data_IF_592066616499
#
_entry.id   IF_592066616499
#
_cell.length_a   1.000
_cell.length_b   1.000
_cell.length_c   1.000
_cell.angle_alpha   90.00
_cell.angle_beta   90.00
_cell.angle_gamma   90.00
#
_symmetry.space_group_name_H-M   'P 1'
#
loop_
_entity.id
_entity.type
_entity.pdbx_description
1 polymer ?
#
# COMPACT_ATOMS: atom_id res chain seq x y z
N UNK A 1 11.12 15.92 -11.35
CA UNK A 1 11.32 16.18 -10.31
C UNK A 1 10.08 16.63 -9.14
N UNK A 2 9.41 18.17 -9.04
CA UNK A 2 8.49 17.85 -8.56
C UNK A 2 7.37 17.32 -8.52
N UNK A 3 6.60 16.27 -9.47
CA UNK A 3 6.11 15.67 -8.67
C UNK A 3 6.97 14.54 -8.01
N UNK A 4 7.49 13.54 -8.71
CA UNK A 4 8.20 12.64 -7.77
C UNK A 4 8.61 12.72 -6.21
N UNK A 5 9.06 14.25 -5.63
CA UNK A 5 9.08 14.88 -4.66
C UNK A 5 7.49 14.18 -4.14
N UNK A 6 6.46 15.25 -4.80
CA UNK A 6 4.94 14.84 -4.05
C UNK A 6 4.82 13.14 -3.81
N UNK A 7 5.06 12.60 -4.95
CA UNK A 7 4.71 11.21 -4.67
C UNK A 7 5.16 9.95 -3.74
N UNK A 8 7.03 10.70 -2.94
CA UNK A 8 7.64 9.54 -2.39
C UNK A 8 7.31 10.63 -1.40
N UNK A 9 6.69 12.08 -0.71
CA UNK A 9 5.99 12.71 0.06
C UNK A 9 4.77 12.21 0.69
N UNK A 10 4.16 11.55 -0.52
CA UNK A 10 3.00 10.77 -0.43
C UNK A 10 3.11 9.46 0.55
N UNK A 11 3.60 8.42 -0.34
CA UNK A 11 4.27 7.70 0.33
C UNK A 11 5.03 7.51 1.78
N UNK A 12 5.94 8.27 2.18
CA UNK A 12 6.30 8.66 3.36
C UNK A 12 5.34 9.11 4.21
N UNK A 13 4.55 9.82 3.85
CA UNK A 13 3.75 10.60 4.50
C UNK A 13 2.34 9.42 5.24
N UNK A 14 2.26 8.77 4.60
CA UNK A 14 1.47 7.51 4.68
C UNK A 14 1.67 6.19 5.61
N UNK A 15 3.17 6.41 5.54
CA UNK A 15 3.83 5.11 6.85
C UNK A 15 3.38 5.89 8.31
N UNK A 16 3.63 7.49 8.23
CA UNK A 16 3.07 8.26 9.53
C UNK A 16 1.97 8.05 10.12
N UNK A 17 1.02 8.60 8.80
CA UNK A 17 -0.37 8.44 8.63
C UNK A 17 -1.04 6.96 9.53
N UNK A 18 -0.49 5.58 8.87
CA UNK A 18 -0.86 4.48 9.49
C UNK A 18 -0.54 3.95 10.58
N UNK A 19 1.13 4.54 11.10
CA UNK A 19 1.61 4.75 12.29
C UNK A 19 0.58 5.13 13.41
N UNK A 20 0.46 6.70 12.96
CA UNK A 20 -0.41 7.31 14.42
C UNK A 20 -1.49 6.45 14.80
N UNK A 21 -2.84 5.64 12.91
CA UNK A 21 -3.64 4.82 13.00
C UNK A 21 -3.95 4.22 14.35
N UNK A 22 -2.50 3.25 14.29
CA UNK A 22 -2.10 1.96 15.26
C UNK A 22 -2.23 2.40 16.68
N UNK A 23 -1.82 3.65 16.67
CA UNK A 23 -1.26 4.83 17.79
C UNK A 23 -2.94 4.67 18.95
N UNK A 24 -3.48 5.42 18.03
CA UNK A 24 -4.66 6.22 18.73
C UNK A 24 -5.58 5.27 18.47
N UNK A 25 -5.92 4.44 17.52
CA UNK A 25 -7.13 3.25 17.53
C UNK A 25 -6.73 2.60 18.55
N UNK A 26 -7.27 1.74 19.71
CA UNK A 26 -7.43 1.23 20.48
C UNK A 26 -8.07 -0.67 19.77
N UNK A 27 -8.70 0.02 18.70
CA UNK A 27 -9.04 -1.59 18.24
C UNK A 27 -8.41 -1.89 16.97
N UNK A 28 -7.32 -3.31 17.19
CA UNK A 28 -6.54 -2.74 16.06
C UNK A 28 -7.11 -3.62 14.91
N UNK A 29 -8.08 -4.03 14.98
CA UNK A 29 -8.97 -4.38 13.12
C UNK A 29 -9.59 -3.61 12.93
N UNK A 30 -10.00 -2.50 13.90
CA UNK A 30 -10.79 -1.19 12.77
C UNK A 30 -9.60 -0.23 12.54
N UNK A 31 -8.28 -0.63 13.24
CA UNK A 31 -6.84 0.40 12.61
C UNK A 31 -6.43 -0.19 11.63
N UNK A 32 -6.70 -1.36 11.56
CA UNK A 32 -6.44 -1.93 10.38
C UNK A 32 -6.64 -1.68 9.08
N UNK A 33 -8.22 -1.66 9.13
CA UNK A 33 -9.32 -1.82 7.50
C UNK A 33 -8.78 -0.04 7.89
N UNK A 34 -8.60 0.73 8.59
CA UNK A 34 -8.43 2.13 8.59
C UNK A 34 -7.15 2.39 7.91
N UNK A 35 -6.22 1.70 8.05
CA UNK A 35 -4.97 1.68 7.20
C UNK A 35 -4.70 1.11 5.97
N UNK A 36 -5.37 0.45 5.34
CA UNK A 36 -5.67 -0.84 4.86
C UNK A 36 -6.57 0.58 3.34
N UNK A 37 -7.15 1.12 3.42
CA UNK A 37 -8.35 2.13 3.16
C UNK A 37 -7.03 3.36 2.85
N UNK A 38 -5.77 3.55 3.72
CA UNK A 38 -5.16 4.94 3.19
C UNK A 38 -4.14 4.41 2.07
N UNK A 39 -4.28 3.21 2.08
CA UNK A 39 -3.14 2.44 1.40
C UNK A 39 -3.95 2.23 -0.29
N UNK A 40 -5.18 1.86 -0.12
CA UNK A 40 -5.94 1.99 -1.23
C UNK A 40 -5.89 3.61 -1.97
N UNK A 41 -6.03 4.27 -1.11
CA UNK A 41 -6.35 5.97 -1.53
C UNK A 41 -4.47 6.02 -2.08
N UNK A 42 -3.82 5.83 -1.74
CA UNK A 42 -2.04 6.62 -1.76
C UNK A 42 -1.65 5.60 -3.17
N UNK A 43 -2.00 4.68 -3.28
CA UNK A 43 -2.25 3.55 -4.44
C UNK A 43 -2.88 4.45 -5.68
N UNK A 44 -4.16 4.50 -5.39
CA UNK A 44 -4.92 5.44 -6.24
C UNK A 44 -4.67 6.40 -6.82
N UNK A 45 -4.39 7.56 -6.13
CA UNK A 45 -3.66 8.55 -6.40
C UNK A 45 -2.39 8.97 -7.57
N UNK A 46 -1.29 7.42 -7.07
CA UNK A 46 -0.24 7.20 -7.92
C UNK A 46 -0.64 6.41 -9.17
N UNK A 47 -1.24 6.02 -9.30
CA UNK A 47 -1.99 5.31 -10.03
C UNK A 47 -2.60 6.09 -11.75
N UNK A 48 -3.42 6.75 -10.82
CA UNK A 48 -3.74 8.14 -11.98
C UNK A 48 -3.29 9.24 -12.12
N UNK A 49 -1.89 9.98 -10.89
CA UNK A 49 -1.13 11.06 -11.43
C UNK A 49 -0.27 10.16 -12.92
N UNK A 50 0.56 8.96 -12.53
CA UNK A 50 1.37 8.15 -13.22
C UNK A 50 0.34 8.20 -14.76
N UNK A 51 -0.82 7.86 -14.95
CA UNK A 51 -1.90 7.79 -15.87
C UNK A 51 -2.21 9.31 -16.37
N UNK A 52 -2.07 10.06 -15.67
CA UNK A 52 -2.25 11.62 -16.06
C UNK A 52 -1.67 12.28 -16.80
N UNK A 53 -0.24 12.56 -16.01
CA UNK A 53 0.63 12.41 -16.61
C UNK A 53 1.77 12.00 -17.74
N UNK A 54 0.81 10.63 -18.59
CA UNK A 54 1.68 10.34 -20.12
C UNK A 54 2.76 9.26 -19.57
N UNK A 55 3.08 8.64 -18.47
CA UNK A 55 4.17 7.68 -17.90
C UNK A 55 3.58 6.46 -17.84
N UNK A 56 2.04 5.98 -17.62
CA UNK A 56 1.65 4.90 -18.13
C UNK A 56 1.94 4.17 -17.85
N UNK A 57 2.43 2.97 -18.55
CA UNK A 57 2.47 1.49 -19.21
C UNK A 57 3.96 1.53 -18.98
N UNK A 58 4.54 2.94 -19.56
CA UNK A 58 5.73 2.72 -19.11
C UNK A 58 6.79 3.12 -17.85
N UNK A 59 5.54 3.32 -16.90
CA UNK A 59 6.08 3.49 -15.81
C UNK A 59 6.47 2.16 -14.72
N UNK A 60 7.58 2.00 -14.31
CA UNK A 60 7.87 1.00 -13.38
C UNK A 60 6.55 0.86 -11.99
N UNK A 61 6.89 2.35 -11.47
CA UNK A 61 5.86 2.75 -10.37
C UNK A 61 4.44 2.72 -10.44
N UNK A 62 4.08 2.53 -12.07
CA UNK A 62 2.43 2.67 -12.49
C UNK A 62 2.11 1.24 -12.44
N UNK A 63 3.11 0.17 -13.00
CA UNK A 63 2.93 -1.15 -12.06
C UNK A 63 2.79 -1.94 -11.11
N UNK A 64 3.99 -1.10 -10.38
CA UNK A 64 4.29 -2.02 -8.83
C UNK A 64 2.80 -1.12 -8.35
N UNK A 65 2.34 0.03 -8.49
CA UNK A 65 1.22 0.31 -7.42
C UNK A 65 -0.05 -0.11 -7.97
N UNK A 66 -0.15 -0.70 -8.99
CA UNK A 66 -1.45 -1.60 -9.21
C UNK A 66 -1.63 -2.83 -8.73
N UNK A 67 -0.02 -3.34 -8.75
CA UNK A 67 0.27 -4.92 -8.21
C UNK A 67 -0.11 -4.77 -6.70
N UNK A 68 0.86 -3.61 -5.46
CA UNK A 68 0.63 -3.49 -4.72
C UNK A 68 -1.16 -3.29 -4.34
N UNK A 69 -1.74 -2.28 -5.20
CA UNK A 69 -3.45 -2.44 -4.67
C UNK A 69 -4.25 -3.65 -4.80
N UNK A 70 -3.92 -4.15 -6.15
CA UNK A 70 -5.00 -5.57 -6.76
C UNK A 70 -4.45 -6.49 -5.79
N UNK A 71 -2.92 -6.91 -5.41
CA UNK A 71 -2.74 -8.20 -4.85
C UNK A 71 -2.33 -7.71 -3.82
N UNK A 72 -1.95 -7.02 -2.92
CA UNK A 72 -1.81 -6.84 -1.45
C UNK A 72 -2.89 -6.41 -0.99
N UNK A 73 -3.21 -4.54 -1.20
CA UNK A 73 -3.99 -4.29 -0.62
C UNK A 73 -5.41 -4.08 -0.21
N UNK A 74 -6.14 -4.61 -1.12
CA UNK A 74 -7.23 -5.12 -1.17
C UNK A 74 -7.61 -6.58 -0.66
N UNK A 75 -6.76 -7.83 -1.12
CA UNK A 75 -6.88 -9.21 0.06
C UNK A 75 -6.67 -8.95 1.09
N UNK A 76 -5.71 -8.13 1.67
CA UNK A 76 -5.39 -7.86 3.40
C UNK A 76 -7.06 -7.32 4.22
N UNK A 77 -7.28 -6.23 3.08
CA UNK A 77 -8.41 -5.59 3.75
C UNK A 77 -9.46 -6.91 3.89
N UNK A 78 -9.59 -7.63 2.57
CA UNK A 78 -10.89 -8.38 2.76
C UNK A 78 -10.43 -9.83 3.68
N UNK A 79 -8.86 -10.32 3.43
CA UNK A 79 -8.89 -10.88 4.32
C UNK A 79 -9.35 -10.28 6.40
N UNK A 80 -9.11 -8.80 5.89
CA UNK A 80 -9.89 -8.31 8.21
C UNK A 80 -11.16 -8.50 7.87
N UNK A 81 -11.86 -8.09 6.73
CA UNK A 81 -13.41 -8.21 6.78
C UNK A 81 -14.10 -9.23 6.96
N UNK A 82 -12.97 -10.28 6.12
CA UNK A 82 -14.31 -11.77 6.30
C UNK A 82 -13.81 -12.19 7.78
N UNK A 83 -12.27 -12.53 8.00
CA UNK A 83 -12.06 -12.95 9.41
C UNK A 83 -11.78 -12.03 10.64
N UNK A 84 -13.18 -11.20 10.77
CA UNK A 84 -12.92 -9.82 11.58
C UNK A 84 -12.92 -10.20 13.19
N UNK A 85 -13.63 -11.57 13.41
CA UNK A 85 -13.56 -11.78 14.84
C UNK A 85 -12.28 -12.79 15.42
N UNK A 86 -11.42 -13.46 14.11
CA UNK A 86 -10.10 -13.91 14.29
C UNK A 86 -8.75 -12.72 14.83
N UNK A 87 -7.97 -13.64 15.69
CA UNK A 87 -6.52 -12.39 15.86
C UNK A 87 -6.04 -12.25 14.62
N UNK A 88 -5.38 -11.64 14.27
CA UNK A 88 -4.67 -11.65 12.85
C UNK A 88 -3.74 -12.34 12.79
N UNK A 89 -2.74 -13.47 13.36
CA UNK A 89 -2.00 -14.33 13.60
C UNK A 89 -2.61 -15.56 12.92
N UNK A 90 -4.15 -15.63 13.24
CA UNK A 90 -4.90 -17.05 12.96
C UNK A 90 -5.79 -16.74 11.85
N UNK A 91 -5.46 -15.54 10.82
CA UNK A 91 -6.31 -15.62 9.66
C UNK A 91 -5.14 -15.85 8.78
N UNK A 92 -5.95 -16.15 7.54
CA UNK A 92 -5.49 -16.97 6.44
C UNK A 92 -6.22 -17.13 4.95
N UNK A 93 -5.36 -17.53 4.23
CA UNK A 93 -6.21 -18.36 3.11
C UNK A 93 -5.43 -18.53 2.29
N UNK A 94 -5.80 -19.87 1.25
CA UNK A 94 -4.48 -21.13 0.61
C UNK A 94 -3.23 -21.01 1.07
N UNK A 95 -3.57 -21.13 2.42
CA UNK A 95 -2.40 -21.56 3.15
C UNK A 95 -1.11 -20.58 3.33
N UNK A 96 -1.36 -19.39 3.10
CA UNK A 96 -0.82 -18.49 3.15
C UNK A 96 -1.59 -17.48 4.64
N UNK A 97 -0.76 -16.99 5.76
CA UNK A 97 -1.19 -16.28 6.90
C UNK A 97 -1.39 -15.00 6.82
N UNK A 98 -2.21 -14.17 7.04
CA UNK A 98 -2.22 -12.81 7.17
C UNK A 98 -0.88 -12.09 7.49
N UNK A 99 -0.34 -12.68 8.42
CA UNK A 99 1.39 -11.81 9.02
C UNK A 99 1.96 -11.86 7.52
N UNK A 100 2.28 -12.87 7.18
CA UNK A 100 2.84 -13.47 5.85
C UNK A 100 2.49 -12.60 4.94
N UNK A 101 1.20 -12.51 4.21
CA UNK A 101 0.53 -11.61 3.25
C UNK A 101 1.05 -9.97 3.37
N UNK A 102 0.91 -9.62 5.13
CA UNK A 102 1.06 -8.18 5.02
C UNK A 102 2.66 -7.68 5.22
N UNK A 103 3.80 -8.47 5.59
CA UNK A 103 4.89 -8.91 5.07
C UNK A 103 5.33 -8.58 4.26
N UNK A 104 4.90 -9.33 2.99
CA UNK A 104 5.11 -9.45 1.56
C UNK A 104 4.39 -7.99 0.98
N UNK A 105 3.39 -7.65 1.40
CA UNK A 105 2.85 -6.11 0.99
C UNK A 105 4.00 -5.30 1.54
N UNK A 106 4.47 -5.72 2.98
CA UNK A 106 5.47 -4.38 3.12
C UNK A 106 6.43 -4.50 2.43
N UNK A 107 7.57 -5.47 1.34
CA UNK A 107 8.41 -5.44 0.84
C UNK A 107 7.75 -5.12 -0.59
N UNK A 108 6.60 -5.23 -0.89
CA UNK A 108 5.89 -4.57 -2.18
C UNK A 108 6.31 -2.90 -2.30
N UNK A 109 5.35 -2.58 -1.07
CA UNK A 109 5.65 -1.23 -0.51
C UNK A 109 6.97 -0.36 -0.76
N UNK A 110 7.69 -0.94 -0.22
CA UNK A 110 9.30 -0.82 -0.02
C UNK A 110 9.84 -0.36 -1.37
N UNK A 111 9.50 -1.76 -2.54
CA UNK A 111 9.82 -1.84 -3.87
C UNK A 111 8.97 -0.50 -4.82
N UNK A 112 7.29 -0.02 -4.13
CA UNK A 112 6.92 1.13 -5.09
C UNK A 112 7.61 2.80 -4.61
N UNK A 113 8.08 2.81 -2.85
CA UNK A 113 9.23 3.58 -2.96
C UNK A 113 10.54 3.71 -3.85
N UNK A 114 10.61 2.94 -3.93
CA UNK A 114 12.32 2.56 -4.46
C UNK A 114 12.24 2.79 -6.06
N UNK A 115 10.91 2.45 -6.63
CA UNK A 115 10.51 2.66 -7.85
C UNK A 115 10.51 4.42 -8.26
N UNK A 116 10.04 4.76 -7.24
CA UNK A 116 9.48 6.57 -7.84
C UNK A 116 11.21 6.82 -7.41
N UNK A 117 11.83 6.53 -6.79
CA UNK A 117 13.02 7.27 -6.40
C UNK A 117 13.93 6.70 -7.10
N UNK A 118 13.73 5.30 -8.75
CA UNK A 118 14.72 5.20 -9.42
C UNK A 118 14.10 5.99 -11.24
N UNK A 119 12.92 5.95 -10.60
CA UNK A 119 12.25 7.07 -11.89
C UNK A 119 12.63 8.34 -11.58
N UNK A 120 13.10 9.07 -10.45
CA UNK A 120 12.93 10.36 -10.64
C UNK A 120 14.54 10.55 -11.29
N UNK A 121 16.01 9.45 -11.06
CA UNK A 121 17.26 9.70 -11.90
C UNK A 121 16.86 9.27 -13.05
N UNK A 122 15.61 8.27 -13.65
CA UNK A 122 15.59 8.04 -15.34
C UNK A 122 15.88 8.76 -16.11
N UNK A 123 16.76 8.86 -17.15
CA UNK A 123 16.78 10.12 -17.87
C UNK A 123 15.24 10.27 -19.28
#
# INVERSE_FOLDING_TARGET
MKKTLGELALLLGNIAIVTALFKFIPEKRSAAVAAGITFCFVSGIIIWSEGRFGRNRRSTTWWIAIFFLAACTIPLIALRLVYWDLPFANTGVWGITGPELHQFSNYVYMALIASVIFEAFRP
#
